data_IF_984239738221
#
_entry.id   IF_984239738221
#
_cell.length_a   1.000
_cell.length_b   1.000
_cell.length_c   1.000
_cell.angle_alpha   90.00
_cell.angle_beta   90.00
_cell.angle_gamma   90.00
#
_symmetry.space_group_name_H-M   'P 1'
#
loop_
_entity.id
_entity.type
_entity.pdbx_description
1 polymer ?
#
# COMPACT_ATOMS: atom_id res chain seq x y z
N UNK A 1 -51.05 41.06 43.79
CA UNK A 1 -51.12 40.65 42.67
C UNK A 1 -50.35 41.81 41.41
N UNK A 2 -49.07 41.76 40.93
CA UNK A 2 -48.86 42.96 39.83
C UNK A 2 -49.28 42.52 38.53
N UNK A 3 -50.06 43.33 37.58
CA UNK A 3 -50.33 42.78 36.61
C UNK A 3 -49.32 44.08 35.51
N UNK A 4 -48.38 43.48 34.76
CA UNK A 4 -47.09 44.37 33.95
C UNK A 4 -48.25 44.37 32.79
N UNK A 5 -48.61 45.39 32.71
CA UNK A 5 -48.82 45.49 30.97
C UNK A 5 -47.28 46.16 30.32
N UNK A 6 -46.68 45.70 29.20
CA UNK A 6 -45.78 46.17 28.25
C UNK A 6 -46.66 46.91 27.01
N UNK A 7 -46.58 48.04 27.06
CA UNK A 7 -47.15 49.02 25.68
C UNK A 7 -45.58 48.68 24.39
N UNK A 8 -46.50 48.31 23.56
CA UNK A 8 -45.75 48.11 22.09
C UNK A 8 -44.99 46.84 22.25
N UNK A 9 -45.50 45.68 22.78
CA UNK A 9 -44.57 44.44 22.70
C UNK A 9 -44.04 44.13 21.35
N UNK A 10 -44.89 43.97 19.97
CA UNK A 10 -44.64 43.64 19.04
C UNK A 10 -43.18 43.71 18.65
N UNK A 11 -43.60 45.42 18.60
CA UNK A 11 -41.75 46.38 18.55
C UNK A 11 -40.89 45.56 19.24
N UNK A 12 -40.97 45.58 20.55
CA UNK A 12 -40.08 45.41 21.39
C UNK A 12 -39.45 43.71 20.75
N UNK A 13 -40.47 43.07 20.85
CA UNK A 13 -40.27 41.69 20.23
C UNK A 13 -39.08 41.75 19.21
N UNK A 14 -39.55 42.30 18.17
CA UNK A 14 -39.06 42.37 16.84
C UNK A 14 -37.62 42.50 16.49
N UNK A 15 -37.10 43.77 17.55
CA UNK A 15 -36.11 44.78 18.30
C UNK A 15 -34.93 43.39 18.87
N UNK A 16 -35.63 42.85 19.40
CA UNK A 16 -34.92 41.79 20.57
C UNK A 16 -34.35 40.87 19.69
N UNK A 17 -35.25 40.05 18.26
CA UNK A 17 -35.19 39.55 17.76
C UNK A 17 -34.14 39.30 16.87
N UNK A 18 -33.97 40.58 16.40
CA UNK A 18 -32.78 41.09 15.51
C UNK A 18 -31.47 41.10 16.20
N UNK A 19 -31.77 41.61 17.44
CA UNK A 19 -30.44 41.52 17.95
C UNK A 19 -29.81 40.45 18.16
N UNK A 20 -30.80 39.41 19.32
CA UNK A 20 -30.45 37.99 19.36
C UNK A 20 -29.59 37.07 17.72
N UNK A 21 -30.42 37.95 16.48
CA UNK A 21 -30.09 37.20 15.53
C UNK A 21 -28.79 37.56 15.07
N UNK A 22 -28.39 39.20 15.25
CA UNK A 22 -27.55 39.49 14.85
C UNK A 22 -25.98 39.34 14.94
N UNK A 23 -26.67 38.87 16.87
CA UNK A 23 -25.55 38.07 17.97
C UNK A 23 -25.41 36.87 17.21
N UNK A 24 -26.02 35.86 17.13
CA UNK A 24 -25.47 34.81 16.28
C UNK A 24 -24.76 34.40 15.08
N UNK A 25 -25.78 35.02 14.11
CA UNK A 25 -24.45 35.27 13.31
C UNK A 25 -22.93 35.81 13.58
N UNK A 26 -22.55 37.23 14.13
CA UNK A 26 -21.77 37.08 14.89
C UNK A 26 -20.90 35.77 15.41
N UNK A 27 -21.77 35.25 16.30
CA UNK A 27 -21.19 33.98 17.00
C UNK A 27 -20.31 32.85 15.64
N UNK A 28 -21.21 32.79 14.76
CA UNK A 28 -20.86 31.73 13.40
C UNK A 28 -20.11 31.93 12.70
N UNK A 29 -19.67 33.68 12.41
CA UNK A 29 -18.36 34.31 11.49
C UNK A 29 -17.14 33.92 12.44
N UNK A 30 -17.37 33.99 13.52
CA UNK A 30 -15.85 34.13 14.62
C UNK A 30 -15.88 32.61 14.62
N UNK A 31 -16.31 31.66 14.71
CA UNK A 31 -16.01 30.22 14.93
C UNK A 31 -15.33 29.82 13.25
N UNK A 32 -16.24 30.43 12.21
CA UNK A 32 -15.43 30.14 10.99
C UNK A 32 -14.25 30.94 10.65
N UNK A 33 -13.86 32.09 10.80
CA UNK A 33 -12.57 32.75 11.21
C UNK A 33 -11.59 31.72 11.92
N UNK A 34 -11.84 31.48 13.72
CA UNK A 34 -11.27 30.67 14.37
C UNK A 34 -10.51 29.20 13.68
N UNK A 35 -11.74 28.43 13.23
CA UNK A 35 -11.89 26.86 12.93
C UNK A 35 -10.48 27.10 11.67
N UNK A 36 -10.23 27.92 10.74
CA UNK A 36 -9.38 28.03 9.26
C UNK A 36 -8.17 28.87 9.47
N UNK A 37 -8.46 29.40 10.42
CA UNK A 37 -7.06 30.47 11.00
C UNK A 37 -6.07 29.76 12.29
N UNK A 38 -6.91 29.30 12.74
CA UNK A 38 -5.66 28.97 14.29
C UNK A 38 -5.38 27.87 14.15
N UNK A 39 -3.99 28.21 14.41
CA UNK A 39 -2.74 27.12 14.01
C UNK A 39 -2.30 26.78 15.33
N UNK A 40 -2.80 25.65 16.20
CA UNK A 40 -2.08 25.49 17.12
C UNK A 40 -0.09 25.21 17.81
N UNK A 41 -0.01 25.56 18.01
CA UNK A 41 1.27 24.58 18.69
C UNK A 41 1.22 23.72 19.98
N UNK A 42 1.75 22.85 19.27
CA UNK A 42 1.75 21.47 20.30
C UNK A 42 2.88 21.40 20.70
N UNK A 43 3.31 22.17 21.54
CA UNK A 43 4.65 21.43 22.41
C UNK A 43 4.38 20.22 23.64
N UNK A 44 5.75 19.41 23.15
CA UNK A 44 5.79 18.00 24.19
C UNK A 44 7.19 18.30 24.59
N UNK A 45 6.43 18.14 26.60
CA UNK A 45 7.88 18.41 27.09
C UNK A 45 8.85 19.72 26.89
N UNK A 46 8.68 20.80 26.19
CA UNK A 46 9.32 21.92 26.08
C UNK A 46 10.64 21.54 25.24
N UNK A 47 10.82 20.11 24.77
CA UNK A 47 10.93 19.64 23.57
C UNK A 47 10.90 19.39 21.91
N UNK A 48 10.17 19.43 21.75
CA UNK A 48 9.01 19.64 20.18
C UNK A 48 8.22 20.51 20.32
N UNK A 49 7.50 21.40 19.06
CA UNK A 49 6.98 22.21 18.92
C UNK A 49 6.02 22.05 17.35
N UNK A 50 5.09 22.06 17.28
CA UNK A 50 4.44 21.49 15.59
C UNK A 50 3.38 22.70 16.03
N UNK A 51 2.99 23.13 14.52
CA UNK A 51 2.21 23.89 14.52
C UNK A 51 0.96 23.46 13.77
N UNK A 52 0.05 23.12 14.56
CA UNK A 52 -1.14 22.33 13.37
C UNK A 52 -1.99 23.00 13.60
N UNK A 53 -3.08 22.53 12.28
CA UNK A 53 -4.91 22.60 12.27
C UNK A 53 -5.13 22.70 13.40
N UNK A 54 -6.44 22.88 13.40
CA UNK A 54 -7.39 22.94 14.78
C UNK A 54 -7.98 22.02 14.42
N UNK A 55 -7.74 21.01 13.56
CA UNK A 55 -8.41 19.47 13.71
C UNK A 55 -7.42 18.80 13.19
N UNK A 56 -7.19 17.84 14.32
CA UNK A 56 -5.88 16.92 13.96
C UNK A 56 -6.09 15.62 14.85
N UNK A 57 -5.57 14.61 14.26
CA UNK A 57 -5.91 13.12 15.18
C UNK A 57 -4.92 12.87 14.81
N UNK A 58 -3.63 12.00 16.22
CA UNK A 58 -2.85 11.74 16.64
C UNK A 58 -3.11 10.26 16.26
N UNK A 59 -2.55 9.15 15.44
CA UNK A 59 -3.30 8.16 15.43
C UNK A 59 -2.00 7.24 16.21
N UNK A 60 -1.05 7.41 16.18
CA UNK A 60 0.44 6.72 16.41
C UNK A 60 1.18 7.39 16.81
N UNK A 61 2.15 7.15 17.98
CA UNK A 61 3.19 8.20 18.64
C UNK A 61 4.30 6.71 18.60
N UNK A 62 5.58 6.65 17.48
CA UNK A 62 6.43 5.97 17.50
C UNK A 62 7.41 6.69 18.30
N UNK A 63 7.77 5.99 19.68
CA UNK A 63 9.08 6.54 20.46
C UNK A 63 10.19 4.77 19.99
N UNK A 64 10.87 5.42 19.37
CA UNK A 64 12.09 4.68 19.33
C UNK A 64 13.38 4.62 20.79
N UNK A 65 12.87 3.31 21.24
CA UNK A 65 13.29 3.42 22.79
C UNK A 65 14.83 2.42 22.29
N UNK A 66 15.32 2.69 21.03
CA UNK A 66 16.87 1.98 20.73
C UNK A 66 18.34 2.59 21.66
N UNK A 67 18.02 3.67 22.23
CA UNK A 67 19.03 4.36 22.17
C UNK A 67 19.27 5.06 24.07
N UNK A 68 19.36 3.89 24.86
CA UNK A 68 20.13 4.14 25.79
C UNK A 68 20.72 5.25 26.91
N UNK A 69 21.28 6.22 25.70
CA UNK A 69 21.63 7.29 26.58
C UNK A 69 20.77 9.09 25.52
N UNK A 70 20.59 9.41 26.74
CA UNK A 70 19.47 10.44 26.42
C UNK A 70 20.12 11.97 25.80
N UNK A 71 20.11 11.84 24.20
CA UNK A 71 20.06 12.95 23.65
C UNK A 71 19.21 13.02 22.56
N UNK A 72 18.11 13.52 22.98
CA UNK A 72 17.17 14.50 21.75
C UNK A 72 17.72 14.77 20.49
N UNK A 73 17.95 14.50 19.36
CA UNK A 73 18.12 14.91 18.61
C UNK A 73 17.40 15.74 17.34
N UNK A 74 16.91 17.03 17.44
CA UNK A 74 16.03 18.09 16.94
C UNK A 74 16.52 18.34 15.62
N UNK A 75 16.29 17.73 14.58
CA UNK A 75 16.92 18.06 13.03
C UNK A 75 16.99 16.39 13.03
N UNK A 76 16.09 15.90 12.61
CA UNK A 76 15.83 14.54 11.68
C UNK A 76 16.45 15.11 10.30
N UNK A 77 17.62 14.79 9.65
CA UNK A 77 17.84 14.83 8.27
C UNK A 77 16.44 13.73 7.63
N UNK A 78 15.66 14.19 7.21
CA UNK A 78 14.64 13.30 6.37
C UNK A 78 14.88 11.23 6.36
N UNK A 79 14.38 11.10 7.41
CA UNK A 79 14.99 9.48 7.05
C UNK A 79 13.84 9.15 5.87
N UNK A 80 14.83 9.41 4.89
CA UNK A 80 14.71 8.90 3.20
C UNK A 80 13.84 7.10 4.01
N UNK A 81 12.46 7.35 3.89
CA UNK A 81 11.19 5.76 4.09
C UNK A 81 12.42 4.79 3.60
N UNK A 82 12.68 4.06 4.61
CA UNK A 82 13.93 3.34 4.77
C UNK A 82 14.40 2.37 3.24
N UNK A 83 15.28 3.43 2.59
CA UNK A 83 15.57 3.43 0.67
C UNK A 83 15.92 1.56 0.63
N UNK A 84 14.53 1.26 0.61
CA UNK A 84 14.68 -0.27 -0.09
C UNK A 84 15.63 -0.39 -1.00
N UNK A 85 17.28 -1.17 -0.36
CA UNK A 85 18.44 -0.93 -1.53
C UNK A 85 17.56 -2.14 -2.37
N UNK A 86 17.40 -1.66 -3.69
CA UNK A 86 16.92 -2.61 -4.45
C UNK A 86 18.45 -3.24 -5.08
N UNK A 87 18.30 -4.81 -5.23
CA UNK A 87 19.63 -4.98 -5.76
C UNK A 87 18.83 -5.56 -7.34
N UNK A 88 19.96 -5.64 -8.36
CA UNK A 88 19.45 -6.37 -9.59
C UNK A 88 20.23 -7.72 -9.66
N UNK A 89 19.22 -8.81 -10.26
CA UNK A 89 19.79 -9.94 -10.95
C UNK A 89 19.46 -10.12 -12.40
N UNK A 90 20.46 -10.98 -12.91
CA UNK A 90 21.09 -11.18 -13.93
C UNK A 90 21.19 -12.37 -14.51
N UNK A 91 20.25 -12.92 -15.03
CA UNK A 91 20.58 -14.46 -15.33
C UNK A 91 21.18 -14.39 -16.84
N UNK A 92 22.55 -14.77 -16.69
CA UNK A 92 23.72 -14.59 -17.66
C UNK A 92 22.92 -15.82 -18.78
N UNK A 93 22.52 -17.13 -18.32
CA UNK A 93 21.98 -18.16 -18.99
C UNK A 93 20.88 -18.12 -19.61
N UNK A 94 19.59 -17.63 -18.92
CA UNK A 94 18.38 -17.50 -19.01
C UNK A 94 18.12 -16.03 -19.45
N UNK A 95 18.75 -15.29 -20.00
CA UNK A 95 18.92 -14.08 -20.76
C UNK A 95 17.33 -12.98 -20.12
N UNK A 96 17.66 -12.91 -18.63
CA UNK A 96 16.55 -11.82 -18.15
C UNK A 96 17.05 -11.41 -16.74
N UNK A 97 16.46 -10.08 -16.42
CA UNK A 97 16.75 -9.88 -14.84
C UNK A 97 15.85 -8.68 -14.44
N UNK A 98 16.39 -9.01 -13.12
CA UNK A 98 14.84 -8.10 -12.52
C UNK A 98 15.72 -7.21 -11.56
N UNK A 99 14.88 -6.44 -10.54
CA UNK A 99 15.72 -5.55 -9.52
C UNK A 99 14.85 -6.54 -8.34
N UNK A 100 15.10 -6.50 -7.41
CA UNK A 100 14.45 -7.10 -5.82
C UNK A 100 15.34 -6.37 -4.59
N UNK A 101 14.22 -6.31 -3.94
CA UNK A 101 14.88 -5.42 -2.85
C UNK A 101 15.73 -6.45 -2.01
N UNK A 102 16.51 -5.59 -1.25
CA UNK A 102 17.42 -6.71 -0.49
C UNK A 102 17.05 -7.32 0.84
N UNK A 103 15.83 -7.26 1.34
CA UNK A 103 15.88 -8.12 2.40
C UNK A 103 14.89 -9.52 1.75
N UNK A 104 15.27 -10.14 0.49
CA UNK A 104 15.23 -11.26 -0.47
C UNK A 104 16.44 -11.74 -0.22
N UNK A 105 16.49 -12.93 0.42
CA UNK A 105 16.98 -13.87 -0.35
C UNK A 105 16.97 -14.69 -1.89
N UNK A 106 18.30 -14.83 -2.72
CA UNK A 106 18.21 -15.25 -4.12
C UNK A 106 18.87 -16.91 -4.26
N UNK A 107 17.85 -17.36 -4.81
CA UNK A 107 18.49 -18.83 -4.82
C UNK A 107 17.95 -19.12 -6.51
N UNK A 108 18.81 -18.90 -7.59
CA UNK A 108 18.52 -19.57 -9.15
C UNK A 108 18.98 -20.74 -9.38
N UNK A 109 17.81 -21.55 -9.66
CA UNK A 109 18.17 -23.15 -10.03
C UNK A 109 17.53 -23.31 -11.95
N UNK A 110 19.03 -23.80 -12.25
CA UNK A 110 18.37 -24.31 -13.67
C UNK A 110 18.00 -25.69 -13.50
N UNK A 111 16.30 -25.82 -14.36
CA UNK A 111 15.39 -26.75 -14.20
C UNK A 111 15.81 -27.74 -15.46
N UNK A 112 16.53 -29.07 -15.34
CA UNK A 112 16.69 -29.80 -16.69
C UNK A 112 15.40 -30.41 -17.18
N UNK A 113 13.90 -30.30 -17.11
CA UNK A 113 12.96 -30.41 -17.10
C UNK A 113 12.50 -29.47 -18.60
N UNK A 114 11.88 -30.13 -19.41
CA UNK A 114 10.92 -29.52 -20.62
C UNK A 114 10.56 -28.35 -20.57
N UNK A 115 10.18 -28.33 -19.11
CA UNK A 115 8.74 -27.08 -19.42
C UNK A 115 9.28 -26.08 -18.35
N UNK A 116 9.91 -26.10 -17.00
CA UNK A 116 10.51 -24.97 -16.78
C UNK A 116 12.08 -24.91 -16.68
N UNK A 117 12.51 -23.58 -17.17
CA UNK A 117 13.86 -23.62 -18.01
C UNK A 117 14.77 -23.04 -16.20
N UNK A 118 14.18 -22.22 -16.17
CA UNK A 118 14.53 -21.52 -14.62
C UNK A 118 13.63 -21.17 -13.59
N UNK A 119 14.14 -21.39 -12.47
CA UNK A 119 13.45 -21.13 -11.31
C UNK A 119 14.66 -19.83 -10.68
N UNK A 120 13.74 -19.19 -9.94
CA UNK A 120 14.54 -17.75 -9.19
C UNK A 120 13.43 -17.97 -8.36
N UNK A 121 14.08 -18.78 -6.66
CA UNK A 121 13.62 -17.89 -5.49
C UNK A 121 13.66 -16.66 -5.10
N UNK A 122 12.29 -16.23 -4.09
CA UNK A 122 12.30 -14.98 -3.93
C UNK A 122 11.94 -15.20 -2.51
N UNK A 123 13.22 -15.49 -1.20
CA UNK A 123 12.58 -15.26 0.13
C UNK A 123 12.98 -14.17 0.79
N UNK A 124 12.13 -13.95 1.77
CA UNK A 124 11.86 -12.68 3.25
C UNK A 124 11.57 -13.44 4.05
N UNK A 125 12.02 -13.13 5.58
CA UNK A 125 11.08 -13.38 6.49
C UNK A 125 9.51 -13.55 6.47
N UNK A 126 9.07 -12.56 6.23
CA UNK A 126 7.22 -12.45 5.44
C UNK A 126 6.52 -12.92 4.57
N UNK A 127 7.18 -13.05 3.38
CA UNK A 127 6.85 -13.05 2.07
C UNK A 127 7.74 -13.95 1.18
N UNK A 128 6.61 -14.87 0.48
CA UNK A 128 7.69 -15.74 -0.34
C UNK A 128 7.45 -15.31 -2.15
N UNK A 129 8.15 -15.30 -2.77
CA UNK A 129 7.89 -15.69 -4.13
C UNK A 129 9.14 -16.52 -5.15
N UNK A 130 8.98 -16.21 -6.64
CA UNK A 130 9.22 -16.14 -7.36
C UNK A 130 9.59 -15.79 -8.99
N UNK A 131 10.45 -15.80 -9.47
CA UNK A 131 10.75 -15.61 -10.77
C UNK A 131 11.16 -17.29 -11.88
N UNK A 132 10.25 -17.70 -12.68
CA UNK A 132 10.52 -18.53 -13.59
C UNK A 132 10.06 -18.52 -14.60
N UNK A 133 11.06 -19.00 -15.67
CA UNK A 133 11.25 -18.80 -17.16
C UNK A 133 10.54 -20.30 -17.43
N UNK A 134 9.17 -20.22 -18.57
CA UNK A 134 8.96 -21.62 -18.77
C UNK A 134 8.69 -21.87 -20.49
N UNK A 135 9.13 -23.20 -20.93
CA UNK A 135 8.77 -23.16 -22.85
C UNK A 135 7.23 -22.78 -22.40
N UNK A 136 6.73 -22.15 -23.28
CA UNK A 136 5.23 -22.12 -23.83
C UNK A 136 4.78 -22.75 -24.95
N UNK A 137 4.51 -23.95 -25.30
CA UNK A 137 4.38 -24.12 -26.71
C UNK A 137 2.70 -23.69 -27.09
N UNK A 138 2.06 -23.47 -26.24
CA UNK A 138 0.74 -23.29 -26.61
C UNK A 138 0.14 -21.58 -26.11
N UNK A 139 -0.82 -21.43 -26.49
CA UNK A 139 -1.24 -19.68 -25.88
C UNK A 139 -1.19 -19.46 -24.82
N UNK A 140 -0.95 -18.43 -24.11
CA UNK A 140 -0.52 -18.08 -22.72
C UNK A 140 -2.16 -18.33 -22.44
N UNK A 141 -3.54 -17.70 -22.97
CA UNK A 141 -5.06 -17.67 -22.36
C UNK A 141 -5.25 -19.28 -21.88
N UNK A 142 -4.59 -20.15 -23.06
CA UNK A 142 -5.10 -21.74 -22.90
C UNK A 142 -4.74 -21.88 -21.64
N UNK A 143 -3.29 -21.93 -21.65
CA UNK A 143 -2.10 -22.26 -20.61
C UNK A 143 -2.62 -21.93 -19.23
N UNK A 144 -3.08 -20.59 -19.05
CA UNK A 144 -3.67 -20.48 -17.60
C UNK A 144 -5.26 -20.76 -17.34
N UNK A 145 -5.57 -21.28 -18.38
CA UNK A 145 -7.68 -21.66 -18.19
C UNK A 145 -6.99 -23.17 -17.68
N UNK A 146 -6.13 -23.75 -18.30
CA UNK A 146 -5.74 -24.88 -17.99
C UNK A 146 -5.01 -25.45 -16.61
N UNK A 147 -4.30 -24.53 -16.17
CA UNK A 147 -3.29 -24.36 -14.74
C UNK A 147 -4.15 -23.66 -14.02
N UNK A 148 -5.33 -23.20 -14.09
CA UNK A 148 -6.47 -22.60 -12.82
C UNK A 148 -7.69 -23.86 -13.08
N UNK A 149 -8.18 -24.59 -14.17
CA UNK A 149 -8.62 -25.85 -13.86
C UNK A 149 -8.24 -27.19 -12.99
N UNK A 150 -7.00 -27.22 -13.42
CA UNK A 150 -6.08 -28.35 -12.86
C UNK A 150 -5.45 -28.20 -11.74
N UNK A 151 -5.71 -26.51 -11.08
CA UNK A 151 -5.94 -26.10 -9.30
C UNK A 151 -6.21 -26.73 -8.52
N UNK A 152 -6.00 -27.44 -7.57
CA UNK A 152 -6.46 -27.61 -6.64
C UNK A 152 -6.49 -27.10 -5.05
N UNK A 153 -6.30 -25.88 -5.67
CA UNK A 153 -6.46 -25.07 -4.50
C UNK A 153 -7.45 -24.69 -4.22
N UNK A 154 -7.96 -23.98 -2.96
CA UNK A 154 -9.30 -23.53 -2.37
C UNK A 154 -9.09 -22.00 -2.71
N UNK A 155 -9.59 -21.48 -3.49
CA UNK A 155 -9.83 -19.77 -3.35
C UNK A 155 -10.74 -19.51 -3.07
N UNK A 156 -10.60 -18.35 -1.93
CA UNK A 156 -11.12 -17.43 -1.65
C UNK A 156 -12.00 -16.55 -2.20
N UNK A 157 -11.06 -15.87 -2.98
CA UNK A 157 -11.61 -15.20 -4.63
C UNK A 157 -10.37 -14.96 -5.29
N UNK A 158 -10.63 -15.09 -6.78
CA UNK A 158 -9.80 -15.10 -7.64
C UNK A 158 -10.06 -14.01 -8.58
N UNK A 159 -9.09 -13.34 -8.80
CA UNK A 159 -8.88 -12.34 -10.65
C UNK A 159 -8.41 -12.63 -11.49
N UNK A 160 -8.77 -12.60 -12.52
CA UNK A 160 -7.71 -12.71 -13.76
C UNK A 160 -7.92 -11.54 -14.94
N UNK A 161 -6.47 -10.89 -15.17
CA UNK A 161 -7.18 -9.51 -15.78
C UNK A 161 -6.02 -9.32 -16.82
N UNK A 162 -6.21 -9.35 -18.02
CA UNK A 162 -5.44 -9.05 -18.71
C UNK A 162 -4.30 -7.71 -18.87
N UNK A 163 -2.75 -7.94 -19.33
CA UNK A 163 -2.05 -6.52 -19.05
C UNK A 163 -1.07 -6.41 -20.08
N UNK A 164 -0.76 -5.31 -20.11
CA UNK A 164 0.41 -4.79 -21.02
C UNK A 164 1.65 -3.93 -20.77
N UNK A 165 2.66 -4.74 -20.51
CA UNK A 165 4.17 -4.67 -19.62
C UNK A 165 4.81 -4.89 -20.76
N UNK A 166 5.18 -3.33 -20.81
CA UNK A 166 7.10 -3.05 -21.28
C UNK A 166 6.62 -3.99 -23.54
N UNK A 167 5.65 -3.67 -23.62
CA UNK A 167 4.84 -3.86 -25.46
C UNK A 167 5.22 -5.67 -24.79
N UNK A 168 4.89 -6.02 -24.23
CA UNK A 168 5.13 -7.70 -23.55
C UNK A 168 3.25 -7.78 -23.27
N UNK A 169 2.58 -8.78 -24.39
CA UNK A 169 1.22 -9.05 -23.57
C UNK A 169 1.38 -10.02 -22.37
N UNK A 170 0.32 -9.68 -21.77
CA UNK A 170 0.56 -10.91 -20.05
C UNK A 170 -1.16 -11.32 -19.67
N UNK A 171 -0.65 -11.35 -18.31
CA UNK A 171 -1.81 -12.22 -17.57
C UNK A 171 -1.65 -11.35 -16.03
N UNK A 172 -2.48 -10.44 -15.12
CA UNK A 172 -1.81 -10.65 -13.69
C UNK A 172 -3.32 -11.46 -13.34
N UNK A 173 -2.84 -12.43 -12.09
CA UNK A 173 -3.96 -12.74 -11.48
C UNK A 173 -3.39 -12.52 -10.06
N UNK A 174 -4.75 -12.15 -8.99
CA UNK A 174 -4.66 -11.26 -8.16
C UNK A 174 -5.66 -12.30 -7.17
N UNK A 175 -5.24 -13.46 -6.33
CA UNK A 175 -6.12 -14.59 -5.62
C UNK A 175 -5.60 -14.80 -4.18
N UNK A 176 -6.78 -14.87 -3.49
CA UNK A 176 -6.25 -15.55 -1.89
C UNK A 176 -6.45 -17.18 -2.01
N UNK A 177 -5.38 -17.92 -0.89
CA UNK A 177 -6.37 -19.16 -1.14
C UNK A 177 -5.65 -19.11 0.92
N UNK A 178 -6.62 -20.37 1.02
CA UNK A 178 -6.15 -21.48 2.72
C UNK A 178 -5.17 -21.73 2.73
N UNK A 179 -4.23 -21.99 3.20
CA UNK A 179 -3.14 -22.81 3.07
C UNK A 179 -3.69 -24.29 4.18
N UNK A 180 -2.85 -25.18 4.55
CA UNK A 180 -3.06 -26.45 5.05
C UNK A 180 -3.14 -26.20 6.00
N UNK A 181 -2.77 -25.02 7.15
CA UNK A 181 -3.12 -24.27 8.39
C UNK A 181 -4.10 -23.75 8.51
N UNK A 182 -4.94 -23.04 7.58
CA UNK A 182 -5.71 -22.40 7.84
C UNK A 182 -6.00 -21.07 7.50
N UNK A 183 -4.43 -21.11 7.53
CA UNK A 183 -4.10 -19.54 7.17
C UNK A 183 -4.43 -18.51 5.51
N UNK A 184 -4.56 -17.37 5.42
CA UNK A 184 -5.46 -17.14 4.40
C UNK A 184 -3.65 -16.31 3.78
N UNK A 185 -3.52 -17.06 2.51
CA UNK A 185 -2.33 -16.28 1.68
C UNK A 185 -2.92 -15.31 1.02
N UNK A 186 -2.61 -14.45 0.42
CA UNK A 186 -2.81 -13.64 -0.51
C UNK A 186 -1.70 -13.21 -1.62
N UNK A 187 -1.90 -13.61 -2.64
CA UNK A 187 -1.10 -14.20 -4.24
C UNK A 187 -1.43 -13.45 -5.37
N UNK A 188 -0.20 -12.70 -5.24
CA UNK A 188 -0.32 -12.01 -6.91
C UNK A 188 0.66 -12.36 -7.60
N UNK A 189 0.60 -12.85 -8.83
CA UNK A 189 0.89 -13.76 -10.06
C UNK A 189 0.68 -12.75 -11.53
N UNK A 190 2.11 -12.22 -11.90
CA UNK A 190 2.19 -11.12 -13.38
C UNK A 190 2.70 -12.80 -14.32
N UNK A 191 1.89 -12.83 -15.46
CA UNK A 191 2.62 -14.03 -16.54
C UNK A 191 2.65 -13.26 -18.23
N UNK A 192 3.91 -13.00 -18.44
CA UNK A 192 4.29 -12.11 -19.16
C UNK A 192 4.76 -13.42 -20.17
N UNK A 193 4.51 -13.10 -22.15
CA UNK A 193 4.85 -13.67 -23.01
C UNK A 193 5.72 -13.29 -24.02
N UNK A 194 7.04 -13.35 -24.04
CA UNK A 194 7.84 -13.35 -25.50
C UNK A 194 7.87 -14.58 -26.09
N UNK A 195 8.17 -14.67 -27.55
CA UNK A 195 9.09 -15.60 -28.39
C UNK A 195 9.22 -17.52 -27.81
N UNK A 196 7.47 -17.29 -27.48
CA UNK A 196 7.20 -19.23 -26.73
C UNK A 196 7.96 -18.95 -25.78
N UNK A 197 8.02 -18.23 -25.05
CA UNK A 197 8.26 -18.06 -23.34
C UNK A 197 7.51 -17.32 -22.24
N UNK A 198 7.49 -18.30 -21.34
CA UNK A 198 6.25 -17.60 -20.37
C UNK A 198 7.47 -16.92 -19.40
N UNK A 199 6.85 -15.69 -18.81
CA UNK A 199 7.98 -15.32 -17.77
C UNK A 199 6.32 -15.19 -16.64
N UNK A 200 7.17 -15.62 -15.88
CA UNK A 200 6.39 -15.65 -14.59
C UNK A 200 6.53 -15.36 -13.55
N UNK A 201 6.02 -14.12 -12.75
CA UNK A 201 6.47 -13.71 -11.42
C UNK A 201 5.81 -13.75 -10.43
N UNK A 202 5.75 -14.22 -9.27
CA UNK A 202 4.93 -14.70 -7.78
C UNK A 202 5.05 -14.08 -6.74
N UNK A 203 4.43 -13.92 -6.06
CA UNK A 203 4.44 -13.22 -4.45
C UNK A 203 3.14 -13.72 -4.01
N UNK A 204 3.69 -13.63 -2.78
CA UNK A 204 2.65 -14.72 -1.77
C UNK A 204 3.05 -14.38 -0.18
N UNK A 205 2.20 -13.65 0.60
CA UNK A 205 2.21 -13.31 2.00
C UNK A 205 1.08 -13.54 2.66
N UNK A 206 1.04 -13.68 3.96
CA UNK A 206 -0.43 -13.79 4.88
C UNK A 206 -1.22 -12.77 4.54
N UNK A 207 -2.20 -12.81 4.02
CA UNK A 207 -3.60 -11.56 3.89
C UNK A 207 -3.40 -10.66 4.95
N UNK A 208 -3.47 -11.04 6.27
CA UNK A 208 -3.03 -9.39 7.14
C UNK A 208 -1.90 -8.53 6.76
N UNK A 209 -0.56 -9.45 6.26
CA UNK A 209 0.39 -8.66 6.02
C UNK A 209 0.10 -7.99 4.83
N UNK A 210 -0.73 -8.02 3.93
CA UNK A 210 -1.44 -7.30 2.33
C UNK A 210 -1.56 -5.90 2.54
N UNK A 211 -1.09 -4.81 2.28
CA UNK A 211 -1.53 -3.50 2.02
C UNK A 211 -0.69 -3.07 1.04
N UNK A 212 -1.07 -1.83 0.56
CA UNK A 212 -0.72 -0.78 0.01
C UNK A 212 1.03 -1.09 -0.50
N UNK A 213 2.04 -1.06 0.44
CA UNK A 213 3.50 -0.85 0.24
C UNK A 213 3.81 -2.58 -0.71
N UNK A 214 3.11 -3.25 0.07
CA UNK A 214 3.21 -4.98 -0.09
C UNK A 214 2.94 -5.05 -1.85
N UNK A 215 2.38 -4.07 -2.27
CA UNK A 215 1.52 -4.40 -3.71
C UNK A 215 2.54 -3.08 -4.84
N UNK A 216 2.60 -2.44 -3.96
CA UNK A 216 3.97 -1.44 -4.56
C UNK A 216 5.12 -2.34 -5.05
N UNK A 217 5.73 -2.47 -4.13
CA UNK A 217 6.78 -4.18 -4.28
C UNK A 217 6.56 -4.56 -4.79
N UNK A 218 5.83 -5.76 -5.01
CA UNK A 218 5.37 -6.75 -6.05
C UNK A 218 5.57 -5.96 -7.56
N UNK A 219 4.16 -4.90 -7.62
CA UNK A 219 4.76 -4.07 -9.25
C UNK A 219 6.12 -3.30 -9.47
N UNK A 220 7.20 -2.87 -8.51
CA UNK A 220 8.44 -2.83 -8.34
C UNK A 220 9.12 -3.91 -9.50
N UNK A 221 9.10 -4.96 -8.75
CA UNK A 221 9.89 -5.93 -9.34
C UNK A 221 9.51 -6.14 -10.53
N UNK A 222 8.10 -6.42 -10.76
CA UNK A 222 7.39 -6.87 -11.83
C UNK A 222 7.65 -5.54 -13.13
N UNK A 223 8.19 -4.36 -12.75
CA UNK A 223 8.32 -3.43 -13.84
C UNK A 223 9.43 -3.61 -14.14
N UNK A 224 10.71 -4.01 -13.62
CA UNK A 224 11.66 -3.79 -13.51
C UNK A 224 12.44 -5.37 -14.28
N UNK A 225 11.57 -5.77 -14.97
CA UNK A 225 11.69 -7.10 -15.68
C UNK A 225 12.51 -6.62 -17.12
N UNK A 226 13.50 -7.24 -17.20
CA UNK A 226 14.32 -6.87 -18.38
C UNK A 226 14.58 -8.38 -19.12
N UNK A 227 14.20 -8.67 -20.39
CA UNK A 227 14.48 -9.54 -21.23
C UNK A 227 15.31 -9.09 -21.97
N UNK A 228 16.86 -9.54 -22.02
CA UNK A 228 17.76 -9.49 -23.15
C UNK A 228 17.88 -10.30 -24.18
#
# INVERSE_FOLDING_TARGET
>A
MYVIFIKNYKEKIARTCILLSAWFALFILVNFILSKNMNYILTINNCLSFSCPADFTVENVFINEANKDGSIETGLPFIKPRTETFKNFISEKGKFGFDYPSIFTIDEQELSGSDILYHVELKSEYSNGFVQVWNLPQPLPEFLEKAKSTSQLNYQYFSSKPIKLNNLDGYVWDYSIIDKNGKQIKSNEVFLQKEGKLYRISYFIPEESWNNYQKKLFYDIVNSLKIY
#
